data_IF_247300905314
#
_entry.id   IF_247300905314
#
_cell.length_a   1.000
_cell.length_b   1.000
_cell.length_c   1.000
_cell.angle_alpha   90.00
_cell.angle_beta   90.00
_cell.angle_gamma   90.00
#
_symmetry.space_group_name_H-M   'P 1'
#
loop_
_entity.id
_entity.type
_entity.pdbx_description
1 polymer ?
#
# COMPACT_ATOMS: atom_id res chain seq x y z
N UNK A 1 2.40 -17.45 -0.55
CA UNK A 1 3.60 -16.28 0.07
C UNK A 1 2.94 -15.17 1.18
N UNK A 2 3.69 -15.78 2.58
CA UNK A 2 2.68 -14.66 3.74
C UNK A 2 4.19 -14.11 4.31
N UNK A 3 3.41 -12.76 4.30
CA UNK A 3 4.73 -11.76 5.02
C UNK A 3 3.96 -11.56 6.37
N UNK A 4 4.90 -12.36 7.34
CA UNK A 4 4.47 -12.20 8.67
C UNK A 4 5.33 -11.47 9.41
N UNK A 5 4.91 -10.46 9.96
CA UNK A 5 5.88 -9.58 10.76
C UNK A 5 5.55 -10.11 12.59
N UNK A 6 6.75 -9.81 12.94
CA UNK A 6 6.95 -10.37 14.65
C UNK A 6 7.19 -9.31 15.44
N UNK A 7 5.68 -9.22 16.33
CA UNK A 7 5.85 -8.65 17.59
C UNK A 7 4.38 -8.92 18.04
N UNK A 8 4.91 -9.90 18.92
CA UNK A 8 3.91 -10.13 19.82
C UNK A 8 4.02 -9.33 21.44
N UNK A 9 2.91 -8.22 21.56
CA UNK A 9 2.56 -7.86 23.06
C UNK A 9 1.65 -6.83 23.10
N UNK A 10 0.33 -7.51 24.18
CA UNK A 10 -1.01 -6.60 23.76
C UNK A 10 -0.93 -5.54 24.99
N UNK A 11 -0.86 -4.36 24.26
CA UNK A 11 -1.44 -2.90 24.58
C UNK A 11 -1.39 -2.30 23.28
N UNK A 12 -2.73 -1.65 22.88
CA UNK A 12 -3.05 -0.81 21.85
C UNK A 12 -3.10 0.41 22.17
N UNK A 13 -2.13 1.47 22.78
CA UNK A 13 -1.76 2.73 22.52
C UNK A 13 -1.96 2.84 21.31
N UNK A 14 -2.33 4.30 20.70
CA UNK A 14 -2.55 4.82 19.92
C UNK A 14 -0.95 5.37 19.40
N UNK A 15 -0.33 5.05 18.50
CA UNK A 15 0.65 5.38 17.53
C UNK A 15 0.53 6.15 16.38
N UNK A 16 0.06 7.42 16.24
CA UNK A 16 -0.10 8.08 15.30
C UNK A 16 1.48 7.38 14.03
N UNK A 17 0.86 6.81 12.74
CA UNK A 17 1.65 6.36 11.94
C UNK A 17 1.41 4.90 11.50
N UNK A 18 0.51 4.44 11.10
CA UNK A 18 0.05 3.62 10.33
C UNK A 18 0.45 2.82 9.67
N UNK A 19 1.48 1.52 10.23
CA UNK A 19 2.57 1.13 9.18
C UNK A 19 1.76 -0.52 8.88
N UNK A 20 0.54 -0.07 9.63
CA UNK A 20 -0.22 -2.13 9.65
C UNK A 20 -1.57 -1.39 9.05
N UNK A 21 -1.70 -2.23 7.48
CA UNK A 21 -2.75 -2.88 7.64
C UNK A 21 -3.60 -3.68 8.96
N UNK A 22 -4.63 -3.29 9.74
CA UNK A 22 -5.21 -4.04 10.30
C UNK A 22 -6.04 -5.01 9.41
N UNK A 23 -5.93 -6.07 9.77
CA UNK A 23 -7.09 -7.36 8.70
C UNK A 23 -8.56 -6.96 9.25
N UNK A 24 -9.34 -6.25 7.89
CA UNK A 24 -10.45 -5.68 8.16
C UNK A 24 -10.56 -4.27 7.77
N UNK A 25 -9.31 -3.80 7.30
CA UNK A 25 -9.13 -2.69 6.85
C UNK A 25 -8.97 -2.57 4.92
N UNK A 26 -9.29 -1.92 4.41
CA UNK A 26 -8.95 -1.59 2.58
C UNK A 26 -8.49 -0.51 2.78
N UNK A 27 -7.43 -0.56 1.65
CA UNK A 27 -6.73 0.84 0.96
C UNK A 27 -7.51 0.87 -0.48
N UNK A 28 -7.96 2.53 -0.69
CA UNK A 28 -9.18 2.56 -2.14
C UNK A 28 -8.39 4.00 -2.42
N UNK A 29 -8.68 3.91 -3.58
CA UNK A 29 -8.10 5.25 -4.35
C UNK A 29 -6.48 5.65 -4.03
N UNK A 30 -6.64 6.96 -3.25
CA UNK A 30 -5.08 7.45 -3.04
C UNK A 30 -4.68 7.32 -1.85
N UNK A 31 -5.59 6.03 -1.42
CA UNK A 31 -5.19 6.07 0.14
C UNK A 31 -3.66 5.46 0.08
N UNK A 32 -2.96 6.05 1.36
CA UNK A 32 -1.52 5.17 1.37
C UNK A 32 -1.06 4.87 2.97
N UNK A 33 0.29 4.39 2.93
CA UNK A 33 0.67 3.85 4.17
C UNK A 33 1.76 4.11 4.09
N UNK A 34 2.73 4.86 4.92
CA UNK A 34 3.79 5.29 4.99
C UNK A 34 4.25 4.77 6.32
N UNK A 35 5.60 4.20 6.35
CA UNK A 35 6.38 2.99 7.14
C UNK A 35 6.92 4.08 8.28
N UNK A 36 6.76 3.56 9.44
CA UNK A 36 7.34 4.36 10.87
C UNK A 36 8.44 5.41 10.51
N UNK A 37 9.29 5.03 9.92
CA UNK A 37 10.47 6.05 9.39
C UNK A 37 10.47 7.01 8.79
N UNK A 38 9.44 6.98 7.72
CA UNK A 38 8.56 7.61 6.67
C UNK A 38 9.76 8.06 5.51
N UNK A 39 10.24 6.59 5.37
CA UNK A 39 11.68 6.17 4.28
C UNK A 39 10.42 5.70 3.04
N UNK A 40 9.26 4.67 3.19
CA UNK A 40 8.90 4.11 2.24
C UNK A 40 7.61 4.22 2.28
N UNK A 41 6.55 4.65 1.37
CA UNK A 41 5.17 4.86 1.31
C UNK A 41 4.75 3.25 0.21
N UNK A 42 3.83 3.01 0.86
CA UNK A 42 2.94 2.22 0.03
C UNK A 42 1.56 2.79 -0.60
N UNK A 43 1.13 2.60 -1.92
CA UNK A 43 -0.49 2.55 -2.05
C UNK A 43 -0.70 2.07 -4.02
N UNK A 44 -1.22 2.75 -4.01
CA UNK A 44 -1.74 2.72 -5.82
C UNK A 44 -1.52 3.90 -6.40
N UNK A 45 -0.92 3.68 -7.74
CA UNK A 45 -0.68 5.02 -8.64
C UNK A 45 -0.81 4.44 -9.97
N UNK A 46 -0.81 5.56 -11.03
CA UNK A 46 -0.93 5.02 -12.42
C UNK A 46 0.18 5.92 -13.26
N UNK A 47 0.50 5.16 -14.06
CA UNK A 47 1.74 5.29 -15.13
C UNK A 47 0.64 6.72 -15.82
N UNK A 48 1.71 7.50 -16.28
CA UNK A 48 1.22 9.01 -17.05
C UNK A 48 0.72 8.40 -18.13
N UNK A 49 -0.46 9.03 -18.62
CA UNK A 49 -1.26 8.73 -19.67
C UNK A 49 -2.12 7.19 -19.63
N UNK A 50 -2.29 6.14 -18.61
CA UNK A 50 -2.64 5.36 -18.65
C UNK A 50 -3.57 5.07 -17.58
N UNK A 51 -4.49 4.34 -18.01
CA UNK A 51 -5.94 4.08 -17.04
C UNK A 51 -5.73 2.59 -16.22
N UNK A 52 -4.13 2.61 -16.23
CA UNK A 52 -3.66 1.12 -15.57
C UNK A 52 -3.24 1.47 -13.92
N UNK A 53 -3.85 1.30 -13.05
CA UNK A 53 -3.52 1.17 -11.71
C UNK A 53 -2.57 0.03 -11.36
N UNK A 54 -1.71 0.84 -10.34
CA UNK A 54 -0.66 -0.62 -9.99
C UNK A 54 -0.78 -0.56 -8.27
N UNK A 55 -0.29 -1.33 -7.52
CA UNK A 55 0.00 -1.16 -6.20
C UNK A 55 1.44 -1.73 -6.06
N UNK A 56 2.50 -0.37 -5.12
CA UNK A 56 3.74 -0.48 -5.14
C UNK A 56 4.04 0.44 -4.18
N UNK A 57 5.20 0.15 -3.65
CA UNK A 57 6.31 0.78 -2.63
C UNK A 57 7.63 1.97 -3.52
N UNK A 58 7.03 2.71 -2.57
CA UNK A 58 8.25 4.40 -3.07
C UNK A 58 8.63 5.13 -2.07
N UNK A 59 9.41 5.61 -2.26
CA UNK A 59 10.57 6.38 -1.49
C UNK A 59 9.68 8.09 -1.16
N UNK A 60 9.14 7.51 0.23
CA UNK A 60 7.76 8.97 0.84
C UNK A 60 8.60 10.19 0.69
N UNK A 61 10.14 10.41 1.00
CA UNK A 61 10.52 11.85 0.61
C UNK A 61 11.07 12.48 -0.19
N UNK A 62 11.04 11.51 -1.65
CA UNK A 62 11.23 12.20 -2.43
C UNK A 62 10.06 12.91 -3.40
N UNK A 63 9.91 13.58 -3.76
CA UNK A 63 8.87 14.68 -4.41
C UNK A 63 8.62 14.05 -5.65
N UNK A 64 9.49 13.93 -6.87
CA UNK A 64 9.26 12.60 -7.80
C UNK A 64 9.04 11.14 -7.33
N UNK A 65 8.05 10.83 -7.72
CA UNK A 65 7.66 9.00 -6.84
C UNK A 65 8.70 8.45 -7.83
N UNK A 66 9.47 7.35 -6.99
CA UNK A 66 10.19 6.44 -7.55
C UNK A 66 9.98 5.31 -7.43
N UNK A 67 9.25 4.20 -8.06
CA UNK A 67 8.77 3.06 -7.73
C UNK A 67 9.73 2.17 -7.49
N UNK A 68 9.67 1.76 -6.55
CA UNK A 68 11.22 0.89 -5.97
C UNK A 68 10.66 -0.86 -5.90
N UNK A 69 9.28 -0.92 -5.78
CA UNK A 69 8.41 -2.54 -6.21
C UNK A 69 7.26 -1.82 -6.64
N UNK A 70 6.92 -3.13 -7.54
CA UNK A 70 5.66 -2.79 -8.17
C UNK A 70 4.80 -4.62 -8.03
N UNK A 71 3.62 -4.73 -7.67
CA UNK A 71 2.87 -6.14 -7.21
C UNK A 71 2.72 -6.86 -8.42
N UNK A 72 1.60 -6.00 -9.16
CA UNK A 72 0.36 -6.38 -10.29
C UNK A 72 1.27 -5.81 -11.60
N UNK A 73 2.53 -5.85 -11.85
CA UNK A 73 3.23 -5.81 -13.28
C UNK A 73 2.48 -6.35 -14.60
N UNK A 74 2.21 -7.47 -14.46
CA UNK A 74 1.69 -8.23 -15.57
C UNK A 74 0.22 -7.91 -15.89
N UNK A 75 -0.64 -7.50 -14.80
CA UNK A 75 -2.02 -7.55 -14.39
C UNK A 75 -2.50 -6.46 -14.45
N UNK A 76 -2.36 -4.78 -14.97
CA UNK A 76 -2.78 -3.78 -14.26
C UNK A 76 -4.27 -3.80 -14.10
N UNK A 77 -5.12 -3.26 -13.22
CA UNK A 77 -6.29 -2.96 -12.78
C UNK A 77 -6.86 -1.69 -13.57
N UNK A 78 -8.11 -1.81 -14.23
CA UNK A 78 -8.47 -0.36 -15.25
C UNK A 78 -9.36 0.24 -14.51
N UNK A 79 -9.77 -0.22 -13.70
CA UNK A 79 -10.90 0.31 -12.89
C UNK A 79 -10.38 1.45 -11.37
N UNK A 80 -11.19 1.97 -10.95
CA UNK A 80 -10.90 2.55 -9.52
C UNK A 80 -10.15 0.96 -8.36
N UNK A 81 -8.84 1.34 -8.04
CA UNK A 81 -8.62 0.18 -7.05
C UNK A 81 -8.91 -0.02 -5.91
N UNK A 82 -9.14 -0.97 -5.00
CA UNK A 82 -9.66 -1.42 -3.59
C UNK A 82 -8.46 -2.42 -3.40
N UNK A 83 -7.72 -2.87 -2.35
CA UNK A 83 -7.49 -3.65 -1.55
C UNK A 83 -8.05 -4.03 -0.24
N UNK A 84 -9.20 -5.14 -0.69
CA UNK A 84 -10.06 -5.78 -0.27
C UNK A 84 -9.86 -5.76 1.74
N UNK A 85 -10.65 -6.15 2.53
CA UNK A 85 -10.48 -6.47 4.02
C UNK A 85 -9.75 -7.79 3.92
N UNK A 86 -9.86 -8.66 3.08
CA UNK A 86 -9.58 -10.05 3.20
C UNK A 86 -8.45 -9.83 2.73
N UNK A 87 -7.33 -8.86 2.07
CA UNK A 87 -6.55 -8.80 1.44
C UNK A 87 -6.22 -9.31 0.00
N UNK A 88 -7.57 -9.44 -0.52
CA UNK A 88 -7.55 -9.87 -1.86
C UNK A 88 -7.85 -7.98 -2.51
N UNK A 89 -6.85 -7.89 -3.83
CA UNK A 89 -6.95 -6.81 -4.77
C UNK A 89 -8.78 -6.78 -5.53
N UNK A 90 -9.63 -6.40 -5.40
CA UNK A 90 -10.75 -6.29 -5.98
C UNK A 90 -10.65 -5.30 -7.23
N UNK A 91 -11.35 -5.66 -8.25
CA UNK A 91 -10.97 -4.83 -9.58
C UNK A 91 -12.79 -3.81 -9.56
#
# INVERSE_FOLDING_TARGET
LSIIFPFDSWETLRVAGRDVLPLGAALAGNQTIVSRNGTFELGFFNLNGTNNWYIGIWYAQISKKTIIWMANRETPIKNTPELSTDGYLTL
#
